data_IF_795850910093
#
_entry.id   IF_795850910093
#
_cell.length_a   1.000
_cell.length_b   1.000
_cell.length_c   1.000
_cell.angle_alpha   90.00
_cell.angle_beta   90.00
_cell.angle_gamma   90.00
#
_symmetry.space_group_name_H-M   'P 1'
#
loop_
_entity.id
_entity.type
_entity.pdbx_description
1 polymer ?
#
# COMPACT_ATOMS: atom_id res chain seq x y z
N UNK A 1 0.23 -5.79 10.29
CA UNK A 1 0.01 -4.61 9.82
C UNK A 1 -0.17 -3.51 10.92
N UNK A 2 -1.07 -3.74 12.00
CA UNK A 2 -1.27 -2.80 12.77
C UNK A 2 -0.43 -2.47 13.84
N UNK A 3 0.86 -3.20 13.38
CA UNK A 3 2.24 -2.42 14.13
C UNK A 3 2.88 -1.82 13.76
N UNK A 4 2.62 -1.72 12.71
CA UNK A 4 3.26 0.02 11.80
C UNK A 4 2.69 1.15 12.18
N UNK A 5 1.69 1.47 12.93
CA UNK A 5 0.63 2.83 12.62
C UNK A 5 0.37 2.53 14.06
N UNK A 6 0.98 4.01 14.74
CA UNK A 6 1.03 4.48 16.23
C UNK A 6 -0.73 5.18 15.66
N UNK A 7 -1.31 4.78 16.86
CA UNK A 7 -2.74 5.30 16.46
C UNK A 7 -3.29 5.99 18.23
N UNK A 8 -3.29 7.17 18.17
CA UNK A 8 -4.03 7.92 19.10
C UNK A 8 -2.99 8.14 20.08
N UNK A 9 -1.22 8.21 19.86
CA UNK A 9 0.12 8.13 20.73
C UNK A 9 -0.06 9.75 21.51
N UNK A 10 0.06 10.37 22.71
CA UNK A 10 -0.13 11.55 22.65
C UNK A 10 0.81 12.32 22.20
N UNK A 11 1.99 11.80 21.42
CA UNK A 11 3.24 12.80 20.67
C UNK A 11 1.97 12.84 19.45
N UNK A 12 1.29 11.89 18.60
CA UNK A 12 0.64 12.47 17.62
C UNK A 12 -0.71 13.39 18.15
N UNK A 13 -1.57 12.97 18.47
CA UNK A 13 -1.91 13.97 19.44
C UNK A 13 -2.03 14.85 19.83
N UNK A 14 -0.96 15.65 20.50
CA UNK A 14 -0.25 17.14 20.94
C UNK A 14 0.19 17.67 19.68
N UNK A 15 0.50 17.42 18.39
CA UNK A 15 0.48 17.86 17.63
C UNK A 15 -0.62 17.58 16.10
N UNK A 16 -1.68 17.19 16.62
CA UNK A 16 -2.66 17.40 15.72
C UNK A 16 -2.96 16.53 14.78
N UNK A 17 -2.02 15.37 14.69
CA UNK A 17 -1.39 14.55 13.43
C UNK A 17 -2.73 13.57 12.97
N UNK A 18 -3.43 13.71 12.20
CA UNK A 18 -4.20 12.98 11.43
C UNK A 18 -3.84 11.64 10.66
N UNK A 19 -3.88 10.20 11.19
CA UNK A 19 -2.84 9.17 10.23
C UNK A 19 -3.98 8.96 8.98
N UNK A 20 -5.11 8.93 8.93
CA UNK A 20 -6.55 8.44 7.98
C UNK A 20 -6.21 9.78 6.58
N UNK A 21 -5.18 11.20 6.89
CA UNK A 21 -5.13 12.05 5.90
C UNK A 21 -4.12 11.87 4.81
N UNK A 22 -4.01 12.37 3.76
CA UNK A 22 -2.59 12.45 2.69
C UNK A 22 -2.76 13.30 2.07
N UNK A 23 -1.90 14.43 1.79
CA UNK A 23 -1.88 15.23 1.03
C UNK A 23 -0.82 14.88 -0.09
N UNK A 24 -1.16 14.93 -1.57
CA UNK A 24 -0.15 14.51 -2.42
C UNK A 24 0.79 16.07 -2.81
N UNK A 25 1.52 16.32 -2.89
CA UNK A 25 2.15 17.38 -3.58
C UNK A 25 2.16 16.78 -4.97
N UNK A 26 1.73 17.46 -5.67
CA UNK A 26 1.50 17.37 -7.36
C UNK A 26 3.09 18.59 -7.75
N UNK A 27 4.06 17.96 -8.25
CA UNK A 27 4.81 18.71 -9.48
C UNK A 27 4.10 20.05 -10.29
N UNK A 28 2.96 19.71 -10.28
CA UNK A 28 2.39 20.33 -11.24
C UNK A 28 1.07 21.23 -10.64
N UNK A 29 0.39 22.75 -10.87
CA UNK A 29 0.05 23.36 -9.93
C UNK A 29 -1.76 22.28 -9.83
N UNK A 30 -2.07 22.19 -9.21
CA UNK A 30 -3.58 21.56 -8.57
C UNK A 30 -4.40 21.70 -9.83
N UNK A 31 -5.07 21.25 -10.41
CA UNK A 31 -6.06 21.79 -11.26
C UNK A 31 -7.11 22.53 -10.66
N UNK A 32 -7.79 23.39 -11.11
CA UNK A 32 -8.69 23.99 -10.43
C UNK A 32 -9.75 23.16 -10.52
N UNK A 33 -10.87 23.55 -9.24
CA UNK A 33 -11.86 22.42 -8.78
C UNK A 33 -12.82 22.55 -10.23
N UNK A 34 -12.90 23.20 -11.30
CA UNK A 34 -13.69 22.85 -12.52
C UNK A 34 -12.61 22.46 -13.46
N UNK A 35 -10.99 21.94 -13.59
CA UNK A 35 -10.55 21.74 -14.66
C UNK A 35 -11.02 19.95 -14.26
N UNK A 36 -10.93 19.35 -15.50
CA UNK A 36 -11.20 17.67 -15.64
C UNK A 36 -9.67 16.70 -15.97
N UNK A 37 -9.42 16.16 -14.66
CA UNK A 37 -8.91 15.40 -14.47
C UNK A 37 -8.78 13.76 -15.04
N UNK A 38 -7.63 13.30 -15.01
CA UNK A 38 -7.87 11.65 -15.62
C UNK A 38 -6.70 11.32 -14.15
N UNK A 39 -7.38 9.63 -13.87
CA UNK A 39 -6.53 9.15 -13.12
C UNK A 39 -6.44 7.49 -13.51
N UNK A 40 -5.49 7.01 -13.23
CA UNK A 40 -5.80 5.48 -13.56
C UNK A 40 -6.15 4.71 -12.61
N UNK A 41 -6.77 3.65 -12.77
CA UNK A 41 -7.03 2.33 -11.83
C UNK A 41 -6.82 0.66 -12.17
N UNK A 42 -6.23 0.26 -11.01
CA UNK A 42 -5.61 -1.13 -11.44
C UNK A 42 -6.13 -2.25 -10.47
N UNK A 43 -6.15 -3.44 -10.35
CA UNK A 43 -6.06 -3.92 -9.27
C UNK A 43 -6.35 -5.72 -9.53
N UNK A 44 -5.38 -6.37 -8.61
CA UNK A 44 -5.56 -7.73 -8.93
C UNK A 44 -4.18 -8.24 -10.31
N UNK A 45 -3.13 -7.59 -9.70
CA UNK A 45 -2.49 -7.03 -11.03
C UNK A 45 -1.37 -8.39 -10.52
N UNK A 46 -1.01 -8.95 -9.82
CA UNK A 46 0.11 -9.51 -8.58
C UNK A 46 0.39 -10.92 -9.22
N UNK A 47 -0.53 -11.49 -10.02
CA UNK A 47 -0.76 -12.89 -10.66
C UNK A 47 1.14 -13.31 -11.18
N UNK A 48 2.01 -12.87 -11.32
CA UNK A 48 3.27 -13.15 -11.68
C UNK A 48 3.72 -13.21 -13.13
N UNK A 49 4.59 -13.85 -13.03
CA UNK A 49 4.65 -14.59 -14.37
C UNK A 49 3.92 -15.82 -15.19
N UNK A 50 3.38 -15.50 -15.99
CA UNK A 50 2.89 -17.29 -16.59
C UNK A 50 3.97 -17.56 -17.49
N UNK A 51 4.12 -18.88 -18.37
CA UNK A 51 5.05 -19.72 -18.94
C UNK A 51 5.73 -18.86 -20.14
N UNK A 52 4.30 -18.15 -20.81
CA UNK A 52 4.35 -17.21 -22.18
C UNK A 52 4.27 -16.23 -22.32
N UNK A 53 3.84 -15.51 -20.73
CA UNK A 53 3.50 -14.16 -21.06
C UNK A 53 3.73 -13.37 -19.23
N UNK A 54 3.58 -12.10 -19.24
CA UNK A 54 3.43 -11.66 -17.90
C UNK A 54 2.02 -10.81 -17.55
N UNK A 55 1.06 -10.89 -17.60
CA UNK A 55 -0.31 -10.06 -17.44
C UNK A 55 0.48 -8.74 -16.82
N UNK A 56 0.97 -8.79 -15.55
CA UNK A 56 1.36 -7.65 -15.01
C UNK A 56 1.81 -6.70 -16.13
N UNK A 57 3.01 -7.15 -16.22
CA UNK A 57 3.62 -6.26 -17.15
C UNK A 57 3.04 -6.07 -18.47
N UNK A 58 2.46 -6.56 -19.04
CA UNK A 58 1.33 -6.34 -20.45
C UNK A 58 0.48 -5.02 -19.60
N UNK A 59 -0.07 -5.37 -18.51
CA UNK A 59 -0.96 -4.21 -17.87
C UNK A 59 -0.24 -3.16 -17.97
N UNK A 60 1.06 -2.88 -16.96
CA UNK A 60 2.13 -1.91 -16.78
C UNK A 60 2.20 -0.92 -17.88
N UNK A 61 2.41 -2.13 -18.78
CA UNK A 61 2.96 -1.36 -20.42
C UNK A 61 1.79 -0.38 -20.57
N UNK A 62 0.55 -1.05 -20.91
CA UNK A 62 -0.49 -0.55 -20.94
C UNK A 62 -0.39 0.98 -20.41
N UNK A 63 -0.88 0.89 -19.08
CA UNK A 63 -0.90 2.11 -18.33
C UNK A 63 0.44 3.17 -18.74
N UNK A 64 1.24 2.96 -18.82
CA UNK A 64 2.29 3.37 -19.18
C UNK A 64 2.03 4.80 -19.91
N UNK A 65 1.29 3.74 -21.47
CA UNK A 65 1.15 4.85 -22.53
C UNK A 65 -0.20 6.29 -22.08
N UNK A 66 -0.91 6.31 -20.59
CA UNK A 66 -1.76 6.88 -19.85
C UNK A 66 -0.90 7.31 -18.93
N UNK A 67 -0.04 7.46 -18.46
CA UNK A 67 0.71 7.93 -17.71
C UNK A 67 0.99 8.91 -17.30
N UNK A 68 1.64 9.67 -18.52
CA UNK A 68 1.53 11.48 -18.17
C UNK A 68 0.75 12.07 -18.25
N UNK A 69 -0.42 11.70 -18.76
CA UNK A 69 -2.16 12.54 -18.70
C UNK A 69 -2.52 11.86 -17.12
N UNK A 70 -2.29 11.17 -16.53
CA UNK A 70 -2.76 10.70 -15.40
C UNK A 70 -2.34 11.50 -14.15
N UNK A 71 -3.13 12.13 -13.22
CA UNK A 71 -2.54 12.59 -11.96
C UNK A 71 -2.39 11.50 -11.18
N UNK A 72 -2.69 10.55 -10.59
CA UNK A 72 -2.72 9.28 -10.22
C UNK A 72 -2.50 8.10 -10.19
N UNK A 73 -2.14 6.88 -9.69
CA UNK A 73 -2.85 5.75 -9.89
C UNK A 73 -3.37 4.98 -8.67
N UNK A 74 -4.66 4.53 -8.89
CA UNK A 74 -5.11 4.00 -7.54
C UNK A 74 -4.85 2.28 -7.80
N UNK A 75 -4.72 1.28 -6.94
CA UNK A 75 -4.57 0.04 -6.82
C UNK A 75 -5.78 -0.27 -5.83
N UNK A 76 -6.84 -1.21 -6.25
CA UNK A 76 -7.77 -1.36 -5.32
C UNK A 76 -7.85 -3.39 -4.69
N UNK A 77 -6.20 -3.42 -4.38
CA UNK A 77 -5.70 -4.73 -3.60
C UNK A 77 -5.28 -5.28 -4.79
N UNK A 78 -4.78 -6.64 -3.42
CA UNK A 78 -4.21 -7.93 -4.25
C UNK A 78 -3.04 -7.54 -5.47
N UNK A 79 -2.21 -6.86 -5.11
CA UNK A 79 -1.07 -5.95 -5.35
C UNK A 79 0.17 -7.32 -5.45
N UNK A 80 0.21 -8.68 -4.61
CA UNK A 80 1.31 -9.66 -5.23
C UNK A 80 0.43 -10.64 -4.64
N UNK A 81 -0.06 -11.57 -5.80
CA UNK A 81 -0.26 -13.16 -5.28
C UNK A 81 0.80 -14.14 -5.26
N UNK A 82 0.35 -14.97 -4.53
CA UNK A 82 -1.35 -15.58 -4.36
C UNK A 82 -1.24 -15.20 -2.78
N UNK A 83 -0.56 -15.23 -1.86
CA UNK A 83 -0.43 -14.90 0.03
C UNK A 83 0.51 -13.93 -0.36
N UNK A 84 0.57 -12.27 -0.78
CA UNK A 84 1.10 -10.99 -0.41
C UNK A 84 3.18 -11.67 0.07
N UNK A 85 3.65 -12.62 -0.06
CA UNK A 85 4.79 -13.28 0.26
C UNK A 85 5.71 -12.24 -0.17
N UNK A 86 6.58 -11.76 0.54
CA UNK A 86 7.92 -10.96 -0.03
C UNK A 86 8.83 -11.52 -1.24
N UNK A 87 8.60 -12.72 -1.10
CA UNK A 87 9.58 -13.48 -2.15
C UNK A 87 9.14 -13.34 -3.65
N UNK A 88 7.85 -13.08 -3.41
CA UNK A 88 7.06 -13.03 -4.96
C UNK A 88 7.18 -11.16 -5.24
N UNK A 89 7.27 -10.42 -4.48
CA UNK A 89 7.47 -9.08 -4.70
C UNK A 89 8.09 -8.45 -5.89
N UNK A 90 9.25 -9.24 -5.71
CA UNK A 90 10.44 -8.69 -6.84
C UNK A 90 9.27 -9.11 -8.13
N UNK A 91 9.05 -10.44 -8.36
CA UNK A 91 8.74 -10.78 -9.99
C UNK A 91 7.32 -10.37 -10.06
N UNK A 92 6.60 -10.21 -9.21
CA UNK A 92 5.32 -9.94 -9.32
C UNK A 92 4.50 -8.56 -9.37
N UNK A 93 5.53 -7.53 -8.46
CA UNK A 93 5.07 -6.28 -8.73
C UNK A 93 6.29 -5.49 -9.33
N UNK A 94 7.81 -5.56 -8.40
CA UNK A 94 8.67 -4.36 -8.86
C UNK A 94 9.21 -4.43 -10.30
N UNK A 95 9.55 -5.91 -11.14
CA UNK A 95 9.40 -6.48 -12.51
C UNK A 95 8.38 -5.58 -13.46
N UNK A 96 7.19 -5.96 -12.89
CA UNK A 96 6.40 -5.60 -14.10
C UNK A 96 6.15 -3.91 -13.79
N UNK A 97 6.23 -3.36 -12.79
CA UNK A 97 5.73 -1.97 -12.57
C UNK A 97 7.11 -0.93 -12.66
N UNK A 98 8.60 -1.09 -12.80
CA UNK A 98 9.70 -0.48 -12.81
C UNK A 98 10.15 0.42 -13.28
N UNK A 99 9.16 0.94 -14.19
CA UNK A 99 9.20 2.42 -14.39
C UNK A 99 8.33 3.43 -13.53
N UNK A 100 7.53 2.80 -12.86
CA UNK A 100 6.60 3.65 -11.74
C UNK A 100 7.47 3.90 -10.54
N UNK A 101 8.47 3.30 -10.67
CA UNK A 101 9.47 3.37 -9.24
C UNK A 101 10.68 4.24 -9.77
N UNK A 102 11.26 5.50 -8.73
CA UNK A 102 12.75 5.58 -8.95
C UNK A 102 13.56 4.66 -8.91
N UNK A 103 14.28 4.39 -9.38
CA UNK A 103 15.78 3.21 -9.60
C UNK A 103 14.97 2.28 -10.14
N UNK A 104 14.27 1.85 -10.74
CA UNK A 104 13.32 1.02 -11.21
C UNK A 104 13.98 0.33 -12.20
N UNK A 105 14.97 0.67 -12.89
CA UNK A 105 16.11 0.09 -13.85
C UNK A 105 17.05 -0.95 -13.04
N UNK A 106 17.05 -0.88 -11.85
CA UNK A 106 17.40 -1.61 -10.77
C UNK A 106 17.22 -2.49 -9.98
N UNK A 107 15.70 -2.66 -10.33
CA UNK A 107 14.59 -3.77 -9.45
C UNK A 107 14.99 -4.86 -9.03
N UNK A 108 15.69 -5.93 -9.65
CA UNK A 108 16.51 -6.98 -8.89
C UNK A 108 16.92 -7.08 -8.03
N UNK A 109 17.95 -5.81 -7.46
CA UNK A 109 18.31 -4.96 -6.47
C UNK A 109 17.48 -4.87 -5.20
N UNK A 110 16.37 -4.23 -6.11
CA UNK A 110 15.43 -3.43 -5.00
C UNK A 110 14.78 -4.21 -3.41
N UNK A 111 14.41 -3.36 -2.60
CA UNK A 111 14.02 -4.26 -1.44
C UNK A 111 11.90 -3.55 -1.44
N UNK A 112 11.29 -4.57 -1.50
CA UNK A 112 9.79 -4.22 -1.49
C UNK A 112 9.78 -2.91 -0.04
N UNK A 113 10.75 -2.86 0.75
CA UNK A 113 10.68 -1.81 1.95
C UNK A 113 10.88 -0.70 1.57
N UNK A 114 11.51 -0.20 0.70
CA UNK A 114 12.17 0.61 0.12
C UNK A 114 11.50 1.76 -1.12
N UNK A 115 10.26 0.92 -1.52
CA UNK A 115 10.08 1.50 -2.80
C UNK A 115 9.30 3.19 -2.97
N UNK A 116 10.08 3.72 -3.64
CA UNK A 116 9.60 5.40 -3.85
C UNK A 116 9.09 5.41 -5.63
N UNK A 117 7.67 5.98 -5.52
CA UNK A 117 7.32 6.08 -6.58
C UNK A 117 7.22 7.55 -7.67
N UNK A 118 7.55 7.22 -8.68
CA UNK A 118 7.65 8.53 -9.60
C UNK A 118 6.35 9.48 -9.93
N UNK A 119 5.42 8.80 -10.01
CA UNK A 119 4.03 9.24 -9.43
C UNK A 119 3.07 8.79 -8.74
N UNK A 120 1.95 9.25 -8.05
CA UNK A 120 0.81 8.85 -7.18
C UNK A 120 0.90 7.31 -7.39
N UNK A 121 1.42 6.73 -6.52
CA UNK A 121 0.74 5.21 -6.96
C UNK A 121 0.03 5.20 -5.13
N UNK A 122 -1.14 4.74 -5.46
CA UNK A 122 -2.16 4.75 -3.95
C UNK A 122 -2.93 3.41 -3.94
N UNK A 123 -2.01 2.21 -3.38
CA UNK A 123 -2.93 1.22 -3.04
C UNK A 123 -3.34 0.75 -1.88
N UNK A 124 -5.08 0.13 -1.90
CA UNK A 124 -5.32 -0.19 -0.70
C UNK A 124 -4.70 -2.35 -0.98
N UNK A 125 -5.18 -2.56 0.55
CA UNK A 125 -4.54 -3.93 0.53
C UNK A 125 -5.65 -4.51 0.27
N UNK A 126 -5.65 -5.71 -0.82
CA UNK A 126 -6.43 -7.13 -0.95
C UNK A 126 -6.55 -7.82 0.08
N UNK A 127 -7.16 -8.95 -0.23
CA UNK A 127 -7.41 -10.26 0.80
C UNK A 127 -6.05 -10.91 0.67
N UNK A 128 -5.69 -11.20 -0.54
CA UNK A 128 -4.07 -11.89 -0.83
C UNK A 128 -3.22 -11.42 -0.28
N UNK A 129 -2.97 -9.71 0.00
CA UNK A 129 -2.12 -8.95 0.84
C UNK A 129 -2.21 -9.51 2.27
N UNK A 130 -3.06 -10.10 2.57
CA UNK A 130 -3.36 -10.77 4.24
C UNK A 130 -3.11 -12.14 4.20
N UNK A 131 -3.09 -12.56 3.28
CA UNK A 131 -3.06 -14.56 3.57
C UNK A 131 -1.83 -14.67 4.02
N UNK A 132 -1.91 -15.88 4.83
CA UNK A 132 -0.64 -16.29 5.39
C UNK A 132 -0.85 -17.84 5.36
N UNK A 133 0.19 -19.09 4.83
CA UNK A 133 0.10 -20.05 4.84
C UNK A 133 0.31 -20.88 6.22
N UNK A 134 -1.16 -21.77 6.67
CA UNK A 134 -0.79 -22.72 7.88
C UNK A 134 0.61 -23.07 8.17
N UNK A 135 1.25 -23.22 9.37
CA UNK A 135 2.33 -23.56 9.65
C UNK A 135 3.08 -25.12 8.54
N UNK A 136 1.80 -25.92 8.35
CA UNK A 136 2.30 -27.24 8.08
C UNK A 136 2.68 -26.82 6.41
N UNK A 137 1.78 -26.10 6.10
CA UNK A 137 2.00 -25.63 4.42
C UNK A 137 2.98 -24.74 3.90
N UNK A 138 3.07 -24.01 4.98
CA UNK A 138 4.49 -23.21 5.21
C UNK A 138 5.66 -23.54 4.98
N UNK A 139 5.97 -24.69 5.80
CA UNK A 139 7.16 -25.87 5.46
C UNK A 139 7.15 -26.74 4.38
N UNK A 140 6.43 -27.03 3.80
CA UNK A 140 6.28 -27.97 2.97
C UNK A 140 6.44 -27.07 1.43
N UNK A 141 6.26 -25.66 1.73
CA UNK A 141 6.02 -24.43 0.85
C UNK A 141 7.34 -24.35 0.58
N UNK A 142 7.85 -23.99 1.80
CA UNK A 142 9.70 -23.76 2.11
C UNK A 142 10.64 -24.80 1.40
N UNK A 143 10.29 -26.17 2.32
CA UNK A 143 10.81 -27.41 1.32
C UNK A 143 10.95 -27.72 -0.01
N UNK A 144 10.17 -27.53 -0.35
CA UNK A 144 9.20 -27.58 -2.21
C UNK A 144 10.11 -26.57 -2.70
N UNK A 145 10.11 -25.21 -2.40
CA UNK A 145 10.41 -24.07 -3.04
C UNK A 145 11.58 -24.14 -3.98
N UNK A 146 13.00 -25.17 -4.28
CA UNK A 146 13.79 -24.92 -5.21
C UNK A 146 13.09 -25.81 -6.65
N UNK A 147 12.30 -26.98 -6.07
CA UNK A 147 11.66 -27.88 -6.91
C UNK A 147 10.28 -26.55 -7.89
N UNK A 148 9.68 -26.09 -7.22
CA UNK A 148 8.47 -25.37 -7.09
C UNK A 148 8.81 -24.16 -8.08
N UNK A 149 9.85 -23.90 -7.64
CA UNK A 149 10.58 -22.73 -8.91
C UNK A 149 11.23 -23.66 -10.37
N UNK A 150 11.78 -24.71 -10.10
CA UNK A 150 11.77 -25.43 -11.58
C UNK A 150 10.63 -25.88 -12.44
N UNK A 151 9.69 -26.50 -11.27
CA UNK A 151 8.23 -26.95 -12.15
C UNK A 151 7.56 -25.42 -11.85
N UNK A 152 7.99 -24.35 -12.11
CA UNK A 152 7.08 -23.28 -12.13
C UNK A 152 7.23 -22.58 -13.90
N UNK A 153 8.16 -23.59 -14.31
CA UNK A 153 8.28 -23.64 -15.94
C UNK A 153 7.42 -23.95 -16.48
N UNK A 154 6.68 -24.86 -15.80
CA UNK A 154 5.56 -25.66 -15.99
C UNK A 154 3.64 -25.38 -15.85
N UNK A 155 3.55 -24.64 -14.56
CA UNK A 155 2.68 -24.46 -13.77
C UNK A 155 2.59 -23.00 -13.60
N UNK A 156 1.12 -22.63 -14.17
CA UNK A 156 0.96 -21.11 -13.43
C UNK A 156 1.18 -20.70 -12.34
N UNK A 157 1.33 -21.35 -11.16
CA UNK A 157 0.95 -21.07 -9.69
C UNK A 157 2.23 -21.33 -8.98
N UNK A 158 2.77 -19.83 -8.15
CA UNK A 158 3.36 -20.26 -6.98
C UNK A 158 3.17 -19.51 -5.98
N UNK A 159 3.04 -20.28 -4.82
CA UNK A 159 2.35 -19.92 -3.37
C UNK A 159 3.50 -19.13 -2.47
N UNK A 160 4.59 -18.84 -3.34
CA UNK A 160 5.30 -18.26 -2.52
C UNK A 160 5.63 -18.66 -1.04
N UNK A 161 6.70 -18.22 -0.14
CA UNK A 161 6.89 -18.75 1.22
C UNK A 161 6.50 -17.99 2.06
N UNK A 162 5.60 -18.70 2.98
CA UNK A 162 5.37 -18.64 4.31
C UNK A 162 4.04 -17.30 4.33
N UNK A 163 3.67 -16.69 3.29
CA UNK A 163 2.45 -15.39 3.35
C UNK A 163 3.30 -14.25 3.70
N UNK A 164 2.39 -13.71 3.90
CA UNK A 164 2.32 -11.82 4.13
C UNK A 164 2.64 -11.62 5.89
N UNK A 165 2.35 -12.54 6.37
CA UNK A 165 2.91 -12.35 7.64
C UNK A 165 1.91 -11.22 8.34
N UNK A 166 0.29 -11.73 8.09
CA UNK A 166 -0.79 -11.20 8.43
C UNK A 166 -0.77 -9.42 7.33
N UNK A 167 -0.37 -9.20 6.33
CA UNK A 167 -0.27 -8.23 5.74
C UNK A 167 1.08 -7.08 6.45
N UNK A 168 1.76 -7.77 7.03
CA UNK A 168 3.49 -6.54 7.32
C UNK A 168 4.01 -7.03 6.65
N UNK A 169 3.77 -7.59 4.97
CA UNK A 169 4.96 -7.46 3.72
C UNK A 169 4.27 -6.51 3.02
N UNK A 170 2.94 -6.51 2.83
CA UNK A 170 2.37 -4.70 1.85
C UNK A 170 2.31 -3.51 3.08
N UNK A 171 2.32 -3.77 4.47
CA UNK A 171 2.53 -2.51 4.89
C UNK A 171 3.94 -2.03 5.11
N UNK A 172 4.86 -3.29 5.13
CA UNK A 172 6.42 -2.36 4.85
C UNK A 172 6.56 -2.03 3.38
N UNK A 173 6.07 -2.24 2.46
CA UNK A 173 5.88 -1.87 0.85
C UNK A 173 5.41 -0.24 0.76
N UNK A 174 4.54 -0.39 1.77
CA UNK A 174 3.68 0.62 1.51
C UNK A 174 3.49 2.09 2.90
N UNK A 175 2.63 1.23 3.69
CA UNK A 175 2.72 2.10 4.91
C UNK A 175 3.86 2.74 5.42
N UNK A 176 3.75 4.12 6.26
CA UNK A 176 4.49 4.48 6.80
C UNK A 176 4.65 3.92 7.93
N UNK A 177 6.14 3.84 9.06
CA UNK A 177 6.65 2.74 9.60
C UNK A 177 6.88 3.71 10.88
N UNK A 178 5.61 4.53 11.19
CA UNK A 178 5.87 5.36 12.78
C UNK A 178 6.11 4.48 14.09
N UNK A 179 5.84 2.91 14.07
CA UNK A 179 6.25 1.98 15.34
C UNK A 179 7.82 1.79 14.96
N UNK A 180 8.17 1.88 14.28
CA UNK A 180 9.81 1.21 14.24
C UNK A 180 10.57 2.58 14.57
N UNK A 181 10.27 3.87 14.80
CA UNK A 181 10.59 4.99 15.06
C UNK A 181 10.65 5.31 16.67
N UNK A 182 11.67 5.90 16.89
CA UNK A 182 11.63 6.12 18.80
C UNK A 182 11.63 7.71 18.81
N UNK A 183 11.21 7.88 19.94
CA UNK A 183 12.15 9.34 20.54
C UNK A 183 12.37 10.86 19.45
N UNK A 184 13.81 10.84 19.32
CA UNK A 184 14.15 11.84 18.22
C UNK A 184 13.89 11.68 17.07
N UNK A 185 13.87 10.34 16.85
CA UNK A 185 13.80 9.95 15.35
C UNK A 185 12.29 10.33 15.06
N UNK A 186 11.53 9.79 15.84
CA UNK A 186 9.79 10.25 15.42
C UNK A 186 10.07 11.59 14.96
N UNK A 187 9.93 12.58 15.88
CA UNK A 187 9.95 13.65 16.10
C UNK A 187 9.97 14.46 14.53
N UNK A 188 11.87 13.85 14.44
CA UNK A 188 12.34 14.54 13.65
C UNK A 188 11.51 14.31 11.72
N UNK A 189 11.09 12.66 11.95
CA UNK A 189 10.43 12.16 10.69
C UNK A 189 8.92 12.98 10.50
N UNK A 190 8.24 12.76 11.89
CA UNK A 190 6.91 13.81 11.62
C UNK A 190 6.95 15.05 11.68
N UNK A 191 8.11 16.08 11.89
CA UNK A 191 8.19 17.14 11.07
C UNK A 191 8.53 17.20 10.12
N UNK A 192 9.63 16.30 9.49
CA UNK A 192 10.24 16.24 8.18
C UNK A 192 8.69 15.62 6.72
N UNK A 193 7.62 14.91 6.84
CA UNK A 193 6.93 14.12 6.24
C UNK A 193 5.16 14.36 6.37
N UNK A 194 4.84 14.89 8.15
CA UNK A 194 3.89 15.41 8.18
C UNK A 194 3.64 16.69 8.62
N UNK A 195 4.31 17.66 7.24
CA UNK A 195 3.81 18.79 7.67
C UNK A 195 2.96 19.50 6.59
N UNK A 196 2.11 18.83 6.01
CA UNK A 196 0.91 19.08 5.63
C UNK A 196 -0.15 19.30 5.93
N UNK A 197 -1.50 20.31 5.77
CA UNK A 197 -2.39 20.71 6.76
C UNK A 197 -3.50 20.23 6.03
N UNK A 198 -4.34 19.77 6.29
CA UNK A 198 -6.05 19.87 5.81
C UNK A 198 -7.25 19.73 7.07
N UNK A 199 -8.05 20.68 6.81
CA UNK A 199 -8.84 20.81 7.58
C UNK A 199 -8.50 20.86 9.17
N UNK A 200 -7.15 21.85 9.10
CA UNK A 200 -6.45 22.11 10.63
C UNK A 200 -5.93 20.95 11.57
N UNK A 201 -6.00 19.80 10.27
CA UNK A 201 -5.37 18.76 11.07
C UNK A 201 -3.62 18.48 10.05
N UNK A 202 -2.61 18.15 10.76
CA UNK A 202 -0.96 17.91 10.35
C UNK A 202 -1.60 15.81 9.99
N UNK A 203 -1.47 16.28 8.48
CA UNK A 203 -1.06 14.76 8.06
C UNK A 203 0.02 14.67 7.20
N UNK A 204 0.24 13.21 6.29
CA UNK A 204 1.66 12.60 5.89
C UNK A 204 1.56 13.65 4.24
N UNK A 205 2.25 13.95 4.28
CA UNK A 205 2.85 14.71 2.74
C UNK A 205 3.50 13.43 2.08
N UNK A 206 2.34 12.99 0.43
CA UNK A 206 3.06 12.20 -0.49
C UNK A 206 4.09 12.73 -0.90
N UNK A 207 5.27 12.94 -0.93
CA UNK A 207 5.82 13.23 -2.58
C UNK A 207 6.53 12.47 -3.56
N UNK A 208 6.13 12.41 -4.63
CA UNK A 208 6.65 11.61 -6.09
C UNK A 208 7.94 11.64 -5.87
N UNK A 209 8.73 10.92 -6.15
CA UNK A 209 10.39 10.72 -6.54
C UNK A 209 10.84 10.62 -4.76
N UNK A 210 10.28 11.02 -3.68
CA UNK A 210 11.11 11.41 -2.90
C UNK A 210 10.59 10.31 -1.71
N UNK A 211 9.37 10.82 -0.71
CA UNK A 211 8.71 9.74 0.17
C UNK A 211 7.19 9.54 -0.01
N UNK A 212 6.62 8.47 -0.75
CA UNK A 212 5.70 7.71 -1.08
C UNK A 212 4.78 6.46 -0.27
N UNK A 213 5.18 6.90 0.73
CA UNK A 213 4.44 6.67 1.91
C UNK A 213 2.90 6.97 2.29
N UNK A 214 1.95 5.54 2.57
CA UNK A 214 0.95 5.98 2.97
C UNK A 214 0.67 5.91 4.35
N UNK A 215 -0.13 6.78 4.88
CA UNK A 215 -0.41 7.03 6.16
C UNK A 215 -1.03 6.07 7.27
N UNK A 216 -1.91 5.08 6.59
CA UNK A 216 -2.45 3.76 6.66
C UNK A 216 -3.13 2.90 5.61
N UNK A 217 -3.23 1.72 5.83
CA UNK A 217 -4.37 0.90 5.35
C UNK A 217 -5.73 1.10 4.39
N UNK A 218 -6.00 2.42 5.19
CA UNK A 218 -7.11 3.46 4.91
C UNK A 218 -6.95 4.74 4.68
N UNK A 219 -7.68 5.37 3.98
CA UNK A 219 -6.73 6.90 4.02
C UNK A 219 -7.70 7.76 2.62
N UNK A 220 -7.86 9.06 3.42
CA UNK A 220 -8.14 10.40 2.15
C UNK A 220 -7.89 10.72 1.57
N UNK A 221 -7.79 11.60 0.64
CA UNK A 221 -7.00 12.27 0.42
C UNK A 221 -8.17 13.59 -1.17
N UNK A 222 -7.28 14.63 -1.64
CA UNK A 222 -8.56 15.33 -1.85
C UNK A 222 -7.45 15.73 -3.24
N UNK A 223 -8.32 15.87 -4.46
CA UNK A 223 -7.52 16.33 -5.79
C UNK A 223 -8.31 16.55 -6.94
N UNK A 224 -8.30 18.33 -7.22
CA UNK A 224 -9.14 18.81 -7.71
C UNK A 224 -10.53 18.67 -7.34
N UNK A 225 -10.87 19.00 -6.11
CA UNK A 225 -11.80 19.65 -5.21
C UNK A 225 -12.91 17.72 -5.30
N UNK A 226 -12.20 16.75 -5.93
CA UNK A 226 -12.36 15.46 -5.63
C UNK A 226 -11.92 14.95 -3.93
N UNK A 227 -13.01 14.46 -3.11
CA UNK A 227 -12.26 13.69 -2.08
C UNK A 227 -12.41 11.98 -2.28
N UNK A 228 -11.19 11.59 -2.34
CA UNK A 228 -10.95 9.42 -2.58
C UNK A 228 -10.86 9.09 -1.38
N UNK A 229 -11.90 8.30 -1.17
CA UNK A 229 -11.73 7.12 0.30
C UNK A 229 -11.23 6.20 -0.07
N UNK A 230 -9.99 5.72 0.35
CA UNK A 230 -9.40 3.95 0.08
C UNK A 230 -9.92 3.69 1.37
N UNK A 231 -10.57 2.35 0.98
CA UNK A 231 -10.70 1.55 2.09
C UNK A 231 -10.77 0.32 2.32
N UNK A 232 -9.86 -0.33 2.89
CA UNK A 232 -9.37 -1.75 3.72
C UNK A 232 -11.09 -2.64 3.94
N UNK A 233 -11.51 -3.04 3.07
CA UNK A 233 -12.60 -3.80 3.07
C UNK A 233 -12.24 -5.52 3.84
N UNK A 234 -11.30 -5.73 4.15
CA UNK A 234 -10.52 -6.95 4.29
C UNK A 234 -11.09 -7.00 6.05
N UNK A 235 -10.86 -5.83 6.78
CA UNK A 235 -11.46 -6.04 7.69
C UNK A 235 -12.80 -6.08 8.13
N UNK A 236 -13.67 -5.99 7.48
CA UNK A 236 -14.85 -6.47 7.66
C UNK A 236 -15.12 -7.87 7.12
N UNK A 237 -14.66 -8.13 6.15
CA UNK A 237 -14.74 -10.07 5.97
C UNK A 237 -14.33 -10.84 6.77
N UNK A 238 -13.62 -10.19 8.02
CA UNK A 238 -13.29 -11.44 9.10
C UNK A 238 -14.05 -11.74 9.67
N UNK A 239 -14.82 -13.14 10.34
CA UNK A 239 -15.64 -13.78 10.54
C UNK A 239 -14.87 -13.47 12.39
N UNK A 240 -15.52 -13.15 12.90
CA UNK A 240 -15.31 -12.83 14.47
C UNK A 240 -14.03 -13.84 14.98
N UNK A 241 -13.36 -14.34 14.54
CA UNK A 241 -12.44 -14.97 14.75
C UNK A 241 -11.20 -14.18 15.92
N UNK A 242 -11.63 -13.48 17.12
CA UNK A 242 -10.33 -13.41 17.81
C UNK A 242 -9.14 -12.90 17.39
N UNK A 243 -9.32 -11.47 16.42
CA UNK A 243 -8.23 -10.69 16.45
C UNK A 243 -8.08 -9.76 17.75
N UNK A 244 -7.18 -9.73 18.61
CA UNK A 244 -6.68 -8.56 19.02
C UNK A 244 -7.49 -7.13 18.57
N UNK A 245 -7.79 -7.11 17.78
CA UNK A 245 -7.87 -6.09 17.17
C UNK A 245 -9.26 -5.36 17.22
N UNK A 246 -10.29 -6.46 16.89
CA UNK A 246 -11.77 -6.39 17.19
C UNK A 246 -12.40 -5.60 17.37
N UNK A 247 -12.25 -5.04 19.26
CA UNK A 247 -12.50 -4.22 19.69
C UNK A 247 -12.21 -2.53 19.46
N UNK A 248 -11.06 -2.66 19.06
CA UNK A 248 -10.39 -1.18 18.64
C UNK A 248 -11.21 -0.70 17.36
N UNK A 249 -11.32 -1.66 16.08
CA UNK A 249 -11.80 -1.31 15.01
C UNK A 249 -13.68 -0.64 15.07
N UNK A 250 -14.01 -1.44 15.82
CA UNK A 250 -15.36 -1.29 15.80
C UNK A 250 -15.76 0.33 16.86
N UNK A 251 -14.68 0.56 17.66
CA UNK A 251 -14.80 1.47 18.53
C UNK A 251 -14.46 3.18 17.41
N UNK A 252 -13.49 2.47 16.70
CA UNK A 252 -13.06 3.30 15.50
C UNK A 252 -13.98 3.89 14.44
N UNK A 253 -14.91 3.01 14.10
CA UNK A 253 -15.46 3.17 13.38
C UNK A 253 -16.71 3.91 13.94
N UNK A 254 -17.05 3.76 15.11
CA UNK A 254 -18.43 4.22 15.71
C UNK A 254 -18.04 5.45 15.72
N UNK A 255 -16.73 5.95 16.28
CA UNK A 255 -16.07 7.26 16.38
C UNK A 255 -16.02 8.18 15.30
N UNK A 256 -15.81 7.24 13.70
CA UNK A 256 -15.85 8.10 12.62
C UNK A 256 -17.76 8.63 12.28
N UNK A 257 -18.76 7.51 12.54
CA UNK A 257 -19.80 7.66 12.51
C UNK A 257 -20.18 9.02 13.69
N UNK A 258 -20.15 8.87 14.75
CA UNK A 258 -20.00 10.03 15.49
C UNK A 258 -19.91 11.23 15.10
N UNK A 259 -18.18 11.21 14.36
CA UNK A 259 -18.02 13.09 14.00
C UNK A 259 -19.04 13.27 12.47
N UNK A 260 -18.69 11.95 11.97
CA UNK A 260 -20.06 13.06 10.52
C UNK A 260 -21.57 12.73 10.48
N UNK A 261 -21.63 12.58 12.07
CA UNK A 261 -23.25 13.02 12.32
C UNK A 261 -23.16 14.12 13.18
N UNK A 262 -22.16 14.96 13.52
CA UNK A 262 -21.49 16.34 14.20
C UNK A 262 -21.20 17.04 13.45
N UNK A 263 -20.95 17.33 12.05
CA UNK A 263 -21.18 18.04 11.38
C UNK A 263 -22.10 18.50 10.48
#
# INVERSE_FOLDING_TARGET
MGERVRWKQPELTSRGIDQTRLVIDADNESPGPEDAFHFLVLGDSGTGRHRFHSPPRQIAERLLTHKSQAAFLLHTGDVVYLVGAADQYRDNFLRPFREWLRDGEQWESMSHKNLVFNQPFLPVPGNHDYYDLSLPVALIAGLTLPLRRHLQWFHDVDAGWRGSGQGEVYSNAFIDGLNQLHSTKLSEHLETHYDAHWDGSRCLRYKPGQNTRLPNRYYRFRHAGVDVFAIDSNTLITPLGETQDGPSLQRDLRELEAKQRST
#
